data_IF_060335523824
#
_entry.id   IF_060335523824
#
_cell.length_a   1.000
_cell.length_b   1.000
_cell.length_c   1.000
_cell.angle_alpha   90.00
_cell.angle_beta   90.00
_cell.angle_gamma   90.00
#
_symmetry.space_group_name_H-M   'P 1'
#
loop_
_entity.id
_entity.type
_entity.pdbx_description
1 polymer ?
#
# COMPACT_ATOMS: atom_id res chain seq x y z
N UNK A 1 -4.77 -2.84 11.56
CA UNK A 1 -5.74 -1.69 10.86
C UNK A 1 -5.21 -0.92 10.13
N UNK A 2 -3.79 -0.05 10.82
CA UNK A 2 -3.14 0.40 9.94
C UNK A 2 -2.89 0.43 8.27
N UNK A 3 -2.84 -0.41 7.94
CA UNK A 3 -3.11 -1.29 6.38
C UNK A 3 -4.24 -1.10 5.63
N UNK A 4 -5.14 -1.44 6.77
CA UNK A 4 -6.67 -1.55 5.79
C UNK A 4 -6.71 -0.02 5.87
N UNK A 5 -6.63 0.82 6.59
CA UNK A 5 -7.11 2.13 6.33
C UNK A 5 -6.28 3.08 5.54
N UNK A 6 -4.81 2.55 5.55
CA UNK A 6 -4.15 2.97 4.48
C UNK A 6 -4.44 2.54 3.09
N UNK A 7 -5.05 2.21 3.12
CA UNK A 7 -5.87 1.30 1.70
C UNK A 7 -6.89 1.83 1.06
N UNK A 8 -7.56 2.43 2.25
CA UNK A 8 -8.67 3.53 2.07
C UNK A 8 -7.92 4.83 1.78
N UNK A 9 -7.41 5.08 2.41
CA UNK A 9 -6.69 6.44 2.38
C UNK A 9 -6.16 6.59 0.52
N UNK A 10 -5.41 5.55 0.35
CA UNK A 10 -4.86 5.47 -1.14
C UNK A 10 -5.81 5.46 -2.44
N UNK A 11 -6.67 4.60 -2.25
CA UNK A 11 -7.73 4.35 -2.97
C UNK A 11 -8.55 5.87 -3.14
N UNK A 12 -8.49 6.55 -2.10
CA UNK A 12 -9.66 7.79 -1.98
C UNK A 12 -8.49 9.24 -2.60
N UNK A 13 -7.19 8.97 -2.69
CA UNK A 13 -5.89 9.69 -3.47
C UNK A 13 -6.18 9.36 -4.71
N UNK A 14 -6.50 7.85 -5.54
CA UNK A 14 -6.24 7.78 -6.66
C UNK A 14 -7.98 7.89 -7.49
N UNK A 15 -8.55 8.17 -6.74
CA UNK A 15 -10.00 8.18 -7.38
C UNK A 15 -10.76 9.78 -7.13
N UNK A 16 -9.81 10.39 -6.34
CA UNK A 16 -10.35 11.48 -6.10
C UNK A 16 -11.33 12.46 -6.87
N UNK A 17 -10.66 12.40 -8.17
CA UNK A 17 -11.72 13.24 -9.29
C UNK A 17 -13.23 12.45 -9.77
N UNK A 18 -13.08 11.32 -8.95
CA UNK A 18 -14.47 10.44 -9.43
C UNK A 18 -15.37 10.49 -7.65
N UNK A 19 -14.67 10.56 -6.66
CA UNK A 19 -15.44 10.61 -5.47
C UNK A 19 -15.58 11.97 -4.56
N UNK A 20 -14.41 13.03 -4.93
CA UNK A 20 -14.93 14.08 -4.53
C UNK A 20 -15.98 14.80 -4.35
N UNK A 21 -16.84 15.23 -3.44
CA UNK A 21 -17.98 15.93 -3.15
C UNK A 21 -19.34 15.02 -4.01
N UNK A 22 -19.12 13.79 -3.98
CA UNK A 22 -20.25 12.95 -4.35
C UNK A 22 -20.16 11.64 -2.62
N UNK A 23 -21.58 11.63 -2.77
CA UNK A 23 -21.89 10.51 -1.81
C UNK A 23 -21.45 9.01 -1.97
N UNK A 24 -20.54 8.43 -1.49
CA UNK A 24 -20.57 6.82 -1.73
C UNK A 24 -20.35 5.74 -0.59
N UNK A 25 -20.33 4.73 -0.67
CA UNK A 25 -19.93 3.57 0.28
C UNK A 25 -19.22 2.66 0.34
N UNK A 26 -18.22 2.76 1.36
CA UNK A 26 -16.68 1.79 1.35
C UNK A 26 -17.20 0.23 2.09
N UNK A 27 -17.02 -0.42 1.52
CA UNK A 27 -16.89 -2.19 1.79
C UNK A 27 -15.87 -2.35 2.44
N UNK A 28 -15.90 -2.86 3.23
CA UNK A 28 -14.37 -3.89 3.98
C UNK A 28 -14.80 -4.83 4.94
N UNK A 29 -13.47 -5.85 4.73
CA UNK A 29 -14.24 -6.93 5.79
C UNK A 29 -13.29 -6.83 7.44
N UNK A 30 -12.77 -5.93 7.14
CA UNK A 30 -12.30 -5.34 8.65
C UNK A 30 -12.98 -5.10 9.59
N UNK A 31 -14.02 -5.75 10.70
CA UNK A 31 -14.56 -5.41 11.25
C UNK A 31 -14.66 -4.49 12.36
N UNK A 32 -12.99 -3.94 12.78
CA UNK A 32 -12.59 -2.96 13.54
C UNK A 32 -12.78 -1.55 12.93
N UNK A 33 -12.73 -1.35 11.10
CA UNK A 33 -12.44 0.16 10.60
C UNK A 33 -14.31 0.50 10.79
N UNK A 34 -15.00 -0.38 11.16
CA UNK A 34 -16.49 0.45 11.99
C UNK A 34 -15.90 0.90 12.89
N UNK A 35 -15.26 0.78 14.12
CA UNK A 35 -15.05 1.97 15.04
C UNK A 35 -14.17 2.60 15.07
N UNK A 36 -12.82 2.91 13.50
CA UNK A 36 -12.09 3.62 13.29
C UNK A 36 -12.59 5.24 13.93
N UNK A 37 -13.98 5.82 13.86
CA UNK A 37 -13.97 7.11 14.02
C UNK A 37 -14.30 7.24 15.40
N UNK A 38 -14.75 6.34 16.29
CA UNK A 38 -14.91 6.20 17.79
C UNK A 38 -13.34 6.03 18.67
N UNK A 39 -12.66 5.39 18.11
CA UNK A 39 -11.24 5.30 19.05
C UNK A 39 -11.12 6.30 19.80
N UNK A 40 -11.10 6.13 21.21
CA UNK A 40 -10.13 7.15 21.57
C UNK A 40 -8.58 7.31 21.83
N UNK A 41 -8.20 6.52 21.50
CA UNK A 41 -6.73 6.33 21.07
C UNK A 41 -5.97 6.59 20.20
N UNK A 42 -5.81 7.24 19.31
CA UNK A 42 -5.44 7.45 17.78
C UNK A 42 -3.71 7.67 17.59
N UNK A 43 -3.38 7.00 17.20
CA UNK A 43 -1.77 7.44 16.63
C UNK A 43 -1.66 8.64 15.64
N UNK A 44 -1.01 9.66 15.68
CA UNK A 44 -0.73 10.74 15.28
C UNK A 44 -1.23 10.57 13.51
N UNK A 45 -0.67 9.34 13.21
CA UNK A 45 -0.59 8.80 11.70
C UNK A 45 -2.02 8.81 11.21
N UNK A 46 -2.44 8.07 11.78
CA UNK A 46 -4.02 7.88 12.00
C UNK A 46 -4.87 8.53 12.08
N UNK A 47 -4.51 10.16 13.32
CA UNK A 47 -5.42 11.41 13.04
C UNK A 47 -5.21 11.82 11.49
N UNK A 48 -3.89 12.03 11.05
CA UNK A 48 -3.62 12.95 10.20
C UNK A 48 -5.33 11.94 8.60
N UNK A 49 -4.66 11.18 8.42
CA UNK A 49 -5.67 10.26 7.64
C UNK A 49 -7.42 10.24 8.20
N UNK A 50 -7.87 10.37 9.40
CA UNK A 50 -9.35 10.71 9.55
C UNK A 50 -9.21 12.28 9.32
N UNK A 51 -8.53 13.01 9.46
CA UNK A 51 -8.58 14.37 9.32
C UNK A 51 -8.83 13.95 7.63
N UNK A 52 -8.26 13.86 6.75
CA UNK A 52 -8.18 13.75 5.36
C UNK A 52 -9.67 13.09 5.06
N UNK A 53 -10.38 11.77 5.89
CA UNK A 53 -11.09 11.14 5.36
C UNK A 53 -12.32 11.56 5.88
N UNK A 54 -12.48 13.12 6.47
CA UNK A 54 -13.94 13.93 6.87
C UNK A 54 -13.80 14.96 5.71
N UNK A 55 -13.22 15.28 4.52
CA UNK A 55 -13.23 15.51 3.56
C UNK A 55 -14.45 15.10 2.23
N UNK A 56 -14.41 13.72 2.86
CA UNK A 56 -15.48 13.18 1.95
C UNK A 56 -16.59 12.72 2.29
N UNK A 57 -17.59 12.54 1.51
CA UNK A 57 -19.41 12.29 2.01
C UNK A 57 -19.02 10.68 1.65
N UNK A 58 -18.69 9.82 3.08
CA UNK A 58 -18.80 8.48 2.70
C UNK A 58 -18.87 8.05 3.74
N UNK A 59 -20.14 5.90 3.46
CA UNK A 59 -20.72 5.69 4.50
C UNK A 59 -19.55 4.28 4.37
N UNK A 60 -19.20 3.97 5.63
CA UNK A 60 -18.32 2.90 5.61
C UNK A 60 -19.11 0.96 6.40
N UNK A 61 -19.09 0.40 5.55
CA UNK A 61 -19.92 -0.73 5.81
C UNK A 61 -19.19 -1.86 5.97
N UNK A 62 -19.47 -2.60 6.77
CA UNK A 62 -18.62 -4.26 6.83
C UNK A 62 -19.47 -4.89 5.76
N UNK A 63 -18.35 -5.98 4.78
CA UNK A 63 -19.21 -6.77 4.28
C UNK A 63 -18.15 -7.81 4.54
N UNK A 64 -18.92 -9.38 4.73
CA UNK A 64 -18.18 -10.51 4.82
C UNK A 64 -17.17 -10.65 4.23
N UNK A 65 -16.11 -11.49 4.99
CA UNK A 65 -15.19 -11.81 3.61
C UNK A 65 -15.33 -12.47 2.12
N UNK A 66 -16.76 -13.36 2.83
CA UNK A 66 -17.11 -14.47 1.47
C UNK A 66 -17.63 -13.34 0.25
N UNK A 67 -17.97 -12.35 0.50
CA UNK A 67 -18.49 -11.27 -0.96
C UNK A 67 -17.60 -10.57 -0.91
N UNK A 68 -16.36 -10.49 -0.34
CA UNK A 68 -14.66 -9.75 -0.96
C UNK A 68 -14.03 -10.15 -2.04
N UNK A 69 -14.30 -11.27 -2.14
CA UNK A 69 -13.42 -12.32 -2.96
C UNK A 69 -12.69 -11.43 -4.17
N UNK A 70 -13.38 -10.52 -5.14
CA UNK A 70 -12.43 -9.86 -5.90
C UNK A 70 -11.63 -8.57 -5.54
N UNK A 71 -12.04 -8.10 -4.52
CA UNK A 71 -11.09 -6.67 -3.45
C UNK A 71 -9.70 -7.86 -2.89
N UNK A 72 -10.27 -8.77 -2.26
CA UNK A 72 -9.03 -9.92 -1.56
C UNK A 72 -8.25 -10.79 -3.11
N UNK A 73 -8.50 -10.98 -3.89
CA UNK A 73 -8.06 -11.63 -5.25
C UNK A 73 -7.29 -10.18 -5.94
N UNK A 74 -7.72 -9.51 -5.81
CA UNK A 74 -6.77 -8.09 -6.59
C UNK A 74 -5.71 -7.42 -5.22
N UNK A 75 -5.96 -7.40 -3.85
CA UNK A 75 -4.84 -7.29 -3.15
C UNK A 75 -3.87 -7.88 -2.96
N UNK A 76 -3.62 -9.09 -2.96
CA UNK A 76 -2.95 -10.71 -3.15
C UNK A 76 -2.02 -10.42 -4.80
N UNK A 77 -2.69 -10.28 -5.58
CA UNK A 77 -2.37 -9.99 -6.96
C UNK A 77 -0.77 -9.05 -6.68
N UNK A 78 -1.27 -7.71 -6.53
CA UNK A 78 -0.20 -6.89 -5.82
C UNK A 78 0.69 -7.19 -5.23
N UNK A 79 0.37 -7.77 -4.04
CA UNK A 79 1.37 -8.39 -2.96
C UNK A 79 2.65 -9.41 -3.88
N UNK A 80 1.99 -10.20 -4.65
CA UNK A 80 2.89 -10.91 -5.51
C UNK A 80 3.95 -9.95 -6.30
N UNK A 81 2.77 -9.24 -7.33
CA UNK A 81 3.86 -8.31 -7.92
C UNK A 81 4.93 -7.56 -7.60
N UNK A 82 4.29 -6.69 -6.33
CA UNK A 82 5.55 -6.45 -5.28
C UNK A 82 6.71 -7.36 -4.85
N UNK A 83 6.47 -8.35 -4.70
CA UNK A 83 7.62 -8.97 -4.34
C UNK A 83 8.42 -9.70 -5.10
N UNK A 84 7.83 -9.67 -6.45
CA UNK A 84 8.91 -9.95 -7.69
C UNK A 84 9.91 -8.59 -7.74
N UNK A 85 8.94 -7.29 -7.94
CA UNK A 85 9.66 -6.25 -7.92
C UNK A 85 11.14 -5.95 -6.95
N UNK A 86 10.58 -6.19 -5.47
CA UNK A 86 11.79 -6.44 -4.63
C UNK A 86 12.85 -7.26 -5.16
N UNK A 87 12.53 -8.64 -5.66
CA UNK A 87 13.97 -9.72 -5.55
C UNK A 87 14.81 -9.11 -7.00
N UNK A 88 13.49 -8.29 -7.92
CA UNK A 88 14.39 -7.60 -9.25
C UNK A 88 15.45 -6.77 -8.40
N UNK A 89 15.24 -5.91 -7.90
CA UNK A 89 15.77 -4.60 -7.78
C UNK A 89 17.21 -5.11 -6.77
N UNK A 90 16.95 -6.38 -6.10
CA UNK A 90 17.87 -6.73 -5.65
C UNK A 90 18.96 -7.76 -6.33
N UNK A 91 18.37 -8.01 -6.94
CA UNK A 91 18.87 -8.95 -8.29
C UNK A 91 19.84 -7.80 -9.07
N UNK A 92 19.60 -7.07 -9.33
CA UNK A 92 19.87 -5.51 -10.00
C UNK A 92 21.27 -4.76 -9.28
N UNK A 93 20.98 -5.04 -8.29
CA UNK A 93 21.74 -4.66 -7.28
C UNK A 93 22.78 -5.29 -6.73
N UNK A 94 23.03 -6.78 -6.89
CA UNK A 94 23.89 -7.72 -6.89
C UNK A 94 24.79 -7.84 -7.89
N UNK A 95 23.90 -7.81 -9.29
CA UNK A 95 25.38 -7.53 -10.70
C UNK A 95 25.51 -6.66 -10.55
N UNK A 96 25.19 -4.88 -10.26
CA UNK A 96 25.73 -4.14 -10.68
C UNK A 96 27.19 -4.01 -9.31
N UNK A 97 27.24 -4.51 -8.44
CA UNK A 97 28.52 -5.10 -7.38
C UNK A 97 29.51 -6.13 -7.99
N UNK A 98 28.86 -7.27 -8.56
CA UNK A 98 29.78 -8.00 -9.10
C UNK A 98 30.46 -7.50 -10.94
N UNK A 99 29.69 -6.82 -10.92
CA UNK A 99 30.42 -5.62 -12.29
C UNK A 99 31.56 -4.65 -11.64
N UNK A 100 31.19 -4.40 -10.68
CA UNK A 100 32.27 -3.29 -9.98
C UNK A 100 33.76 -4.11 -9.48
N UNK A 101 32.97 -5.47 -9.15
CA UNK A 101 34.36 -6.07 -8.71
C UNK A 101 35.04 -6.55 -9.69
N UNK A 102 34.38 -7.29 -11.26
CA UNK A 102 35.41 -7.38 -11.85
C UNK A 102 36.36 -6.42 -12.97
N UNK A 103 35.03 -5.17 -12.06
CA UNK A 103 36.00 -3.87 -12.82
C UNK A 103 37.23 -3.56 -11.99
N UNK A 104 37.10 -3.86 -11.03
CA UNK A 104 38.61 -3.39 -10.16
C UNK A 104 39.39 -4.70 -9.77
N UNK A 105 39.23 -5.54 -10.40
CA UNK A 105 39.79 -7.19 -10.98
C UNK A 105 40.63 -6.89 -11.76
N UNK A 106 40.08 -6.41 -13.01
CA UNK A 106 40.89 -6.03 -14.25
C UNK A 106 41.76 -5.09 -14.39
N UNK A 107 41.54 -3.86 -13.64
CA UNK A 107 42.43 -2.78 -13.30
C UNK A 107 43.67 -3.66 -12.71
N UNK A 108 43.54 -4.13 -11.66
CA UNK A 108 44.55 -4.81 -10.89
C UNK A 108 45.28 -5.74 -11.44
N UNK A 109 45.15 -6.65 -12.50
CA UNK A 109 45.79 -7.74 -13.27
C UNK A 109 46.62 -6.77 -14.29
N UNK A 110 46.43 -5.30 -14.72
CA UNK A 110 46.98 -4.96 -16.07
C UNK A 110 47.79 -3.68 -15.64
N UNK A 111 48.16 -3.78 -13.95
CA UNK A 111 49.44 -2.76 -13.70
C UNK A 111 50.17 -3.66 -13.08
N UNK A 112 50.50 -4.99 -12.98
CA UNK A 112 51.30 -5.99 -13.22
C UNK A 112 52.22 -6.25 -14.39
#
# INVERSE_FOLDING_TARGET
HDLELAAVVFVLKIWRHYLYASRFEVFSDHKSLKYLFDQKELNMRQMRWLEFLKDYDFELSYHPWKANVVADALSRKSLHVSSLMTKELELIEEFRDLSLRLSRNKRLIQDC
#
